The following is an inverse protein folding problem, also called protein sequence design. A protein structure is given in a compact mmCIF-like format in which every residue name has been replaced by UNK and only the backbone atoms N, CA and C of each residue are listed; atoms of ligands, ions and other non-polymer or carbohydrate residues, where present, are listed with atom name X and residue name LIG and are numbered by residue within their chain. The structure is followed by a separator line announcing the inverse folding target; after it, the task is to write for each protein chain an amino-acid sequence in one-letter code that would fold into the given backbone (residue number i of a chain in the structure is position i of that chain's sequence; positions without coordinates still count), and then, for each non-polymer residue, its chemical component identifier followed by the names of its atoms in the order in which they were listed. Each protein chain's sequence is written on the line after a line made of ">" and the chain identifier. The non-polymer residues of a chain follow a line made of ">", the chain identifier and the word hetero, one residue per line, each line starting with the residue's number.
data_IF_143454666819
#
_entry.id   IF_143454666819
#
_cell.length_a   1.000
_cell.length_b   1.000
_cell.length_c   1.000
_cell.angle_alpha   90.00
_cell.angle_beta   90.00
_cell.angle_gamma   90.00
#
_symmetry.space_group_name_H-M   'P 1'
#
loop_
_entity.id
_entity.type
_entity.pdbx_description
1 polymer ?
#
# COMPACT_ATOMS: atom_id res chain seq x y z
N UNK A 1 -20.45 -17.57 17.88
CA UNK A 1 -20.81 -16.21 18.20
C UNK A 1 -22.00 -15.88 18.43
N UNK A 2 -22.07 -14.92 19.55
CA UNK A 2 -23.40 -14.56 20.07
C UNK A 2 -24.35 -13.26 19.23
N UNK A 3 -25.16 -13.92 19.01
CA UNK A 3 -26.40 -12.79 18.26
C UNK A 3 -25.83 -11.20 18.49
N UNK A 4 -25.72 -10.60 19.68
CA UNK A 4 -25.64 -9.59 19.89
C UNK A 4 -23.79 -8.96 19.66
N UNK A 5 -22.50 -9.96 19.48
CA UNK A 5 -21.28 -9.79 18.25
C UNK A 5 -21.66 -9.66 17.18
N UNK A 6 -22.66 -10.26 16.54
CA UNK A 6 -22.71 -10.57 15.17
C UNK A 6 -23.66 -8.87 14.41
N UNK A 7 -24.83 -9.01 15.47
CA UNK A 7 -25.69 -7.22 15.55
C UNK A 7 -24.49 -6.12 15.40
N UNK A 8 -23.38 -6.12 16.63
CA UNK A 8 -22.47 -5.47 16.54
C UNK A 8 -21.56 -5.51 15.15
N UNK A 9 -21.06 -6.20 15.05
CA UNK A 9 -20.53 -6.59 13.47
C UNK A 9 -21.29 -5.79 12.71
N UNK A 10 -22.60 -6.50 12.39
CA UNK A 10 -23.64 -5.45 11.42
C UNK A 10 -23.94 -4.07 11.56
N UNK A 11 -23.41 -3.42 12.85
CA UNK A 11 -23.63 -2.28 12.84
C UNK A 11 -22.36 -1.56 12.22
N UNK A 12 -21.57 -1.65 13.03
CA UNK A 12 -20.00 -1.33 12.58
C UNK A 12 -19.78 -1.19 10.66
N UNK A 13 -20.63 -2.24 10.28
CA UNK A 13 -20.58 -2.26 8.81
C UNK A 13 -21.67 -1.40 7.80
N UNK A 14 -22.33 -1.65 8.70
CA UNK A 14 -23.43 -0.16 8.12
C UNK A 14 -23.25 0.83 8.10
N UNK A 15 -21.79 1.89 8.09
CA UNK A 15 -21.72 2.84 8.43
C UNK A 15 -21.29 3.66 7.14
N UNK A 16 -21.83 4.13 6.48
CA UNK A 16 -21.96 5.17 5.19
C UNK A 16 -21.62 5.22 3.73
N UNK A 17 -22.31 5.33 3.32
CA UNK A 17 -21.99 5.48 1.24
C UNK A 17 -20.44 5.80 0.48
N UNK A 18 -19.64 6.26 1.45
CA UNK A 18 -18.44 6.48 0.98
C UNK A 18 -17.81 5.56 0.40
N UNK A 19 -17.55 5.54 -1.01
CA UNK A 19 -16.78 4.76 -1.96
C UNK A 19 -15.60 4.62 -1.39
N UNK A 20 -15.27 3.59 -0.91
CA UNK A 20 -13.63 3.25 -0.46
C UNK A 20 -13.12 2.58 -1.16
N UNK A 21 -11.51 3.55 -1.50
CA UNK A 21 -10.65 3.65 -2.47
C UNK A 21 -9.37 3.13 -1.68
N UNK A 22 -9.08 1.99 -2.51
CA UNK A 22 -7.83 1.19 -1.98
C UNK A 22 -7.01 1.82 -1.61
N UNK A 23 -5.97 1.67 -0.40
CA UNK A 23 -4.77 2.03 -0.01
C UNK A 23 -3.99 0.89 0.13
N UNK A 24 -2.18 1.19 -0.54
CA UNK A 24 -0.96 0.36 -0.46
C UNK A 24 -0.40 0.80 0.94
N UNK A 25 0.44 -0.23 1.67
CA UNK A 25 1.05 0.27 2.74
C UNK A 25 2.08 1.44 2.97
N UNK A 26 2.08 2.16 1.52
CA UNK A 26 2.29 3.62 1.29
C UNK A 26 1.32 4.74 1.55
N UNK A 27 0.47 4.43 1.79
CA UNK A 27 -0.96 5.42 2.01
C UNK A 27 -0.95 6.12 0.33
N UNK A 28 -1.01 6.03 -0.75
CA UNK A 28 -1.08 5.78 -2.27
C UNK A 28 -2.26 4.70 -2.64
N UNK A 29 -3.09 4.75 -3.24
CA UNK A 29 -4.06 4.06 -3.63
C UNK A 29 -3.29 3.02 -4.32
N UNK A 30 -3.76 1.54 -3.55
CA UNK A 30 -3.32 0.22 -4.03
C UNK A 30 -4.25 -0.66 -3.58
N UNK A 31 -3.80 -1.95 -4.08
CA UNK A 31 -4.52 -2.42 -3.00
C UNK A 31 -3.70 -2.97 -1.74
N UNK A 32 -2.71 -4.35 -1.59
CA UNK A 32 -2.08 -4.32 -0.39
C UNK A 32 -0.34 -3.51 -0.99
N UNK A 33 -0.21 -4.19 -2.03
CA UNK A 33 1.37 -3.75 -2.61
C UNK A 33 1.26 -3.62 -3.73
N UNK A 34 0.62 -4.30 -4.87
CA UNK A 34 0.18 -4.05 -6.29
C UNK A 34 -0.62 -2.76 -6.21
N UNK A 35 -0.16 -1.44 -6.78
CA UNK A 35 -0.41 -0.13 -7.24
C UNK A 35 -1.80 -0.28 -8.16
N UNK A 36 -2.71 0.34 -7.95
CA UNK A 36 -3.48 0.88 -8.60
C UNK A 36 -4.26 2.11 -9.44
N UNK A 37 -4.45 2.26 -11.29
CA UNK A 37 -5.36 3.21 -11.28
C UNK A 37 -6.31 4.38 -10.55
N UNK A 38 -6.57 4.12 -9.34
CA UNK A 38 -7.50 4.80 -8.85
C UNK A 38 -6.47 6.08 -8.10
N UNK A 39 -7.53 7.05 -7.97
CA UNK A 39 -6.72 8.19 -7.48
C UNK A 39 -8.21 8.62 -5.78
N UNK A 40 -7.67 8.61 -5.10
CA UNK A 40 -7.93 9.60 -3.54
C UNK A 40 -9.12 10.37 -4.26
N UNK A 41 -10.33 10.88 -3.53
CA UNK A 41 -11.11 11.75 -4.00
C UNK A 41 -10.26 13.13 -3.42
N UNK A 42 -10.18 14.20 -4.58
CA UNK A 42 -9.66 15.24 -4.43
C UNK A 42 -9.73 15.87 -2.91
N UNK A 43 -8.68 16.93 -2.23
CA UNK A 43 -8.83 17.36 -0.72
C UNK A 43 -8.48 16.15 0.40
N UNK A 44 -8.83 14.70 -0.46
CA UNK A 44 -8.65 13.92 0.64
C UNK A 44 -7.15 13.67 1.20
N UNK A 45 -6.43 14.12 2.90
CA UNK A 45 -5.47 13.66 3.61
C UNK A 45 -5.56 12.34 4.25
N UNK A 46 -4.30 11.28 4.15
CA UNK A 46 -4.47 10.34 4.92
C UNK A 46 -3.06 10.13 6.02
N UNK A 47 -3.25 9.91 7.09
CA UNK A 47 -1.94 9.37 7.45
C UNK A 47 -2.36 8.41 8.30
N UNK A 48 -1.30 7.54 8.59
CA UNK A 48 -0.79 6.20 8.55
C UNK A 48 -0.13 5.45 9.05
N UNK A 49 -0.25 4.09 9.73
CA UNK A 49 1.00 3.08 9.57
C UNK A 49 0.64 1.72 9.54
N UNK A 50 1.87 1.09 8.81
CA UNK A 50 1.65 -0.08 8.91
C UNK A 50 2.91 -0.92 9.10
N UNK A 51 2.31 -2.20 9.79
CA UNK A 51 3.42 -3.24 10.23
C UNK A 51 3.62 -3.90 8.86
N UNK A 52 5.12 -4.15 8.79
CA UNK A 52 5.42 -4.61 7.61
C UNK A 52 6.12 -6.14 7.65
N UNK A 53 5.83 -7.06 7.50
CA UNK A 53 6.22 -8.46 7.53
C UNK A 53 7.91 -8.61 6.64
N UNK A 54 8.79 -8.88 7.03
CA UNK A 54 10.26 -8.87 6.61
C UNK A 54 10.18 -9.60 5.16
N UNK A 55 9.33 -10.43 4.81
CA UNK A 55 9.23 -10.76 3.53
C UNK A 55 8.32 -9.70 2.63
N UNK A 56 7.99 -8.81 2.99
CA UNK A 56 7.11 -7.88 2.51
C UNK A 56 8.22 -6.67 2.16
N UNK A 57 9.21 -6.96 2.52
CA UNK A 57 10.42 -6.01 2.49
C UNK A 57 11.30 -6.34 1.32
N UNK A 58 12.13 -4.75 0.79
CA UNK A 58 12.76 -5.24 -0.43
C UNK A 58 14.19 -5.94 0.18
N UNK A 59 14.94 -6.92 -0.47
CA UNK A 59 16.01 -7.64 0.33
C UNK A 59 16.72 -6.73 0.75
N UNK A 60 17.42 -5.80 -0.04
CA UNK A 60 18.73 -4.74 0.23
C UNK A 60 18.23 -3.69 1.83
N UNK A 61 17.04 -4.03 2.01
CA UNK A 61 16.55 -3.11 2.85
C UNK A 61 16.84 -4.07 4.58
N UNK A 62 17.49 -5.31 4.16
CA UNK A 62 17.57 -5.68 5.40
C UNK A 62 19.41 -6.01 5.87
N UNK A 63 19.55 -5.32 6.78
CA UNK A 63 20.95 -5.85 7.14
C UNK A 63 21.33 -7.07 7.03
N UNK A 64 22.36 -7.50 6.43
CA UNK A 64 22.72 -9.33 6.78
C UNK A 64 22.83 -9.50 7.68
N UNK A 65 23.97 -8.88 8.43
CA UNK A 65 24.53 -9.39 9.72
C UNK A 65 23.64 -9.83 11.08
N UNK A 66 23.09 -9.02 10.65
CA UNK A 66 21.70 -9.14 12.09
C UNK A 66 20.60 -9.59 11.31
N UNK A 67 20.42 -10.00 10.67
CA UNK A 67 19.22 -11.38 10.21
C UNK A 67 17.86 -9.71 9.67
N UNK A 68 16.78 -10.67 9.12
CA UNK A 68 15.48 -10.52 8.46
C UNK A 68 14.72 -9.91 10.16
N UNK A 69 14.00 -8.64 9.90
CA UNK A 69 13.40 -8.18 10.99
C UNK A 69 11.91 -7.37 10.43
N UNK A 70 10.72 -7.96 11.11
CA UNK A 70 9.25 -7.34 10.88
C UNK A 70 9.49 -5.77 11.16
N UNK A 71 8.78 -4.62 10.72
CA UNK A 71 8.70 -3.28 10.77
C UNK A 71 7.93 -2.87 10.70
N UNK A 72 8.04 -1.28 10.87
CA UNK A 72 6.70 -0.62 10.56
C UNK A 72 7.15 0.43 9.31
N UNK A 73 6.31 1.36 8.94
CA UNK A 73 6.72 2.65 8.56
C UNK A 73 5.24 3.51 9.18
N UNK A 74 5.39 4.68 8.51
CA UNK A 74 4.09 5.78 8.94
C UNK A 74 4.17 6.61 7.09
N UNK A 75 2.88 7.03 7.33
CA UNK A 75 3.05 7.67 5.99
C UNK A 75 2.10 8.83 6.03
N UNK A 76 2.02 9.62 5.31
CA UNK A 76 1.16 11.10 5.00
C UNK A 76 1.06 10.98 3.58
N UNK A 77 -0.30 11.25 3.02
CA UNK A 77 -0.80 11.18 1.38
C UNK A 77 -1.40 12.18 1.49
N UNK A 78 -1.34 12.82 0.39
CA UNK A 78 -2.46 13.62 -0.11
C UNK A 78 -2.78 13.55 -2.05
N UNK A 79 -4.11 13.63 -2.04
CA UNK A 79 -4.55 13.57 -3.87
C UNK A 79 -5.32 15.25 -3.43
N UNK A 80 -4.05 15.84 -3.93
CA UNK A 80 -4.44 17.95 -4.30
C UNK A 80 -5.09 17.61 -5.53
N UNK A 81 -5.27 17.01 -6.22
CA UNK A 81 -6.11 16.56 -7.61
C UNK A 81 -6.69 15.60 -7.88
N UNK A 82 -7.72 15.23 -8.34
CA UNK A 82 -8.43 14.25 -8.73
C UNK A 82 -7.72 13.31 -9.49
N UNK A 83 -6.82 13.84 -10.49
CA UNK A 83 -5.73 13.15 -10.82
C UNK A 83 -4.17 12.63 -10.71
N UNK A 84 -4.07 13.11 -9.20
CA UNK A 84 -2.52 13.06 -8.83
C UNK A 84 -2.97 12.85 -6.92
N UNK A 85 -1.68 11.59 -6.99
CA UNK A 85 -1.49 11.31 -5.76
C UNK A 85 -0.11 11.94 -4.84
N UNK A 86 -0.20 12.31 -4.23
CA UNK A 86 1.74 12.38 -3.15
C UNK A 86 1.61 11.42 -1.83
N UNK A 87 2.77 10.87 -1.84
CA UNK A 87 2.71 10.61 -0.47
C UNK A 87 4.33 10.63 0.51
N UNK A 88 4.19 10.88 1.42
CA UNK A 88 5.73 10.54 2.33
C UNK A 88 5.62 9.58 3.44
N UNK A 89 6.77 8.32 3.12
CA UNK A 89 6.84 7.69 3.87
C UNK A 89 7.90 7.72 4.86
N UNK A 90 8.10 7.13 6.07
CA UNK A 90 8.98 6.61 6.68
C UNK A 90 9.47 5.22 6.93
N UNK A 91 9.79 4.50 6.55
CA UNK A 91 10.17 3.27 7.15
C UNK A 91 11.32 2.66 8.45
N UNK A 92 11.17 2.34 9.58
CA UNK A 92 12.10 2.26 9.67
C UNK A 92 12.45 0.59 10.17
N UNK A 93 13.91 -0.08 10.21
CA UNK A 93 14.82 -0.83 10.22
C UNK A 93 15.74 -1.19 11.61
N UNK A 94 15.82 -2.17 11.61
CA UNK A 94 16.75 -2.52 12.92
C UNK A 94 18.48 -2.38 12.26
N UNK A 95 19.23 -2.33 13.04
CA UNK A 95 20.45 -2.03 12.86
C UNK A 95 21.24 -1.84 14.32
N UNK A 96 22.67 -2.43 14.17
CA UNK A 96 22.89 -2.03 15.52
C UNK A 96 23.43 -0.39 16.26
N UNK A 97 23.21 0.25 17.38
CA UNK A 97 23.20 1.51 17.56
C UNK A 97 24.46 1.93 17.18
N UNK A 98 24.61 2.90 16.51
CA UNK A 98 26.20 3.58 16.08
C UNK A 98 26.50 2.91 14.65
N UNK A 99 26.10 1.62 14.24
CA UNK A 99 26.63 0.81 13.09
C UNK A 99 27.78 0.05 14.29
N UNK A 100 28.15 0.05 15.52
CA UNK A 100 28.65 -0.73 16.49
C UNK A 100 28.35 -2.28 16.07
N UNK A 101 28.62 -3.12 15.72
CA UNK A 101 28.43 -4.46 15.73
C UNK A 101 28.33 -4.98 17.53
N UNK A 102 28.67 -4.11 18.27
CA UNK A 102 28.82 -4.48 19.63
C UNK A 102 27.09 -4.20 20.46
N UNK A 103 26.97 -3.34 20.05
CA UNK A 103 25.94 -2.53 19.96
C UNK A 103 24.51 -3.18 20.36
N UNK A 104 23.55 -2.83 20.83
CA UNK A 104 22.44 -3.29 21.06
C UNK A 104 21.92 -3.24 19.69
N UNK A 105 21.13 -4.38 19.09
CA UNK A 105 20.28 -3.61 18.22
C UNK A 105 18.51 -3.43 18.47
N UNK A 106 18.28 -2.33 17.45
CA UNK A 106 16.70 -1.39 17.34
C UNK A 106 16.71 -0.83 16.32
N UNK A 107 15.44 -0.55 16.31
CA UNK A 107 15.06 0.38 15.30
C UNK A 107 15.98 1.90 15.26
N UNK A 108 16.95 1.99 14.86
CA UNK A 108 17.67 2.97 14.79
C UNK A 108 17.85 3.45 13.62
N UNK A 109 17.90 2.84 12.79
CA UNK A 109 17.84 3.31 10.99
C UNK A 109 16.46 3.50 10.37
N UNK A 110 16.27 4.28 9.76
CA UNK A 110 14.98 4.41 8.89
C UNK A 110 15.67 5.13 7.43
N UNK A 111 14.25 4.65 6.45
CA UNK A 111 14.04 5.26 4.96
C UNK A 111 13.08 6.34 5.31
N UNK A 112 13.54 7.01 4.24
CA UNK A 112 12.35 8.39 4.17
C UNK A 112 12.39 8.52 2.36
N UNK A 113 10.79 8.90 1.50
CA UNK A 113 10.71 8.70 0.79
C UNK A 113 9.55 9.22 0.12
N UNK A 114 9.56 10.13 -0.81
CA UNK A 114 8.70 10.32 -1.05
C UNK A 114 7.90 9.67 -2.63
N UNK A 115 6.35 9.55 -2.84
CA UNK A 115 5.86 8.60 -3.53
C UNK A 115 5.04 9.52 -4.49
N UNK A 116 5.01 9.59 -5.72
CA UNK A 116 4.36 10.13 -6.74
C UNK A 116 3.45 9.40 -7.82
N UNK A 117 1.48 9.46 -7.63
CA UNK A 117 1.04 9.11 -8.80
C UNK A 117 0.23 9.93 -9.49
N UNK A 118 0.43 9.85 -10.80
CA UNK A 118 -0.40 9.96 -11.74
C UNK A 118 -1.49 9.72 -12.57
N UNK A 119 -2.69 10.08 -12.72
CA UNK A 119 -3.55 8.73 -13.57
C UNK A 119 -3.86 10.23 -14.92
N UNK A 120 -3.14 10.18 -15.90
CA UNK A 120 -3.62 10.62 -16.76
C UNK A 120 -4.89 10.33 -17.65
N UNK A 121 -5.12 9.02 -17.76
CA UNK A 121 -6.60 8.34 -18.28
C UNK A 121 -7.44 7.74 -16.99
N UNK A 122 -8.77 8.58 -16.83
CA UNK A 122 -9.80 7.69 -16.60
C UNK A 122 -10.40 6.54 -17.15
N UNK A 123 -11.18 5.68 -16.28
CA UNK A 123 -11.95 4.71 -16.89
C UNK A 123 -12.95 5.55 -17.93
N UNK A 124 -13.42 5.10 -18.28
CA UNK A 124 -14.67 4.72 -19.46
C UNK A 124 -15.41 3.49 -19.57
N UNK A 125 -15.98 3.63 -19.80
CA UNK A 125 -17.12 1.99 -20.62
C UNK A 125 -16.26 0.88 -21.08
N UNK A 126 -15.45 1.11 -22.24
CA UNK A 126 -14.72 0.52 -22.93
C UNK A 126 -13.28 0.20 -22.52
N UNK A 127 -12.42 1.22 -21.52
CA UNK A 127 -11.32 1.20 -21.13
C UNK A 127 -10.75 1.53 -20.06
N UNK A 128 -10.04 0.97 -19.60
CA UNK A 128 -9.22 0.46 -17.80
C UNK A 128 -9.04 2.20 -17.69
N UNK A 129 -8.98 2.68 -16.48
CA UNK A 129 -7.76 3.90 -15.68
C UNK A 129 -6.68 3.31 -16.29
N UNK A 130 -6.09 4.51 -16.48
CA UNK A 130 -4.43 4.49 -16.57
C UNK A 130 -3.88 5.19 -15.57
N UNK A 131 -2.63 4.83 -15.13
CA UNK A 131 -1.85 5.70 -14.06
C UNK A 131 -0.31 5.38 -13.98
N UNK A 132 0.59 6.11 -13.86
CA UNK A 132 1.48 6.67 -13.61
C UNK A 132 2.15 6.52 -12.57
N UNK A 133 3.18 5.89 -12.06
CA UNK A 133 3.46 6.45 -11.16
C UNK A 133 5.12 6.48 -10.31
N UNK A 134 6.51 6.36 -9.50
CA UNK A 134 7.44 6.39 -8.76
C UNK A 134 6.96 6.58 -7.38
N UNK A 135 7.70 5.52 -6.84
CA UNK A 135 8.11 5.38 -5.28
C UNK A 135 9.87 6.37 -5.37
N UNK A 136 9.95 6.81 -3.86
CA UNK A 136 11.34 7.32 -4.07
C UNK A 136 12.18 7.88 -5.50
N UNK A 137 11.78 8.73 -6.48
CA UNK A 137 11.77 9.12 -7.59
C UNK A 137 13.49 10.21 -7.68
N UNK A 138 13.39 10.34 -6.12
CA UNK A 138 14.71 11.21 -6.18
C UNK A 138 15.92 10.56 -5.26
N UNK A 139 16.96 10.75 -5.96
CA UNK A 139 18.31 10.01 -5.29
C UNK A 139 18.79 10.96 -4.44
N UNK A 140 18.26 10.19 -2.97
CA UNK A 140 19.20 11.15 -1.91
C UNK A 140 20.87 11.06 -2.27
N UNK A 141 21.71 11.95 -2.01
CA UNK A 141 22.69 12.13 -1.75
C UNK A 141 23.77 11.35 -1.95
N UNK A 142 24.34 10.89 -3.07
CA UNK A 142 25.37 9.92 -2.75
C UNK A 142 26.16 10.03 -1.68
N UNK A 143 25.90 9.97 -0.36
CA UNK A 143 26.48 9.15 0.76
C UNK A 143 27.55 8.01 0.40
N UNK A 144 28.85 8.33 0.72
CA UNK A 144 29.83 7.52 0.94
C UNK A 144 29.12 6.12 1.48
N UNK A 145 28.33 5.73 1.93
CA UNK A 145 28.09 4.92 3.42
C UNK A 145 27.07 3.67 2.22
N UNK A 146 26.59 4.47 0.50
CA UNK A 146 25.82 3.32 -0.09
C UNK A 146 24.63 4.01 -0.65
N UNK A 147 23.77 3.53 -1.68
CA UNK A 147 22.65 3.49 -2.33
C UNK A 147 21.58 3.48 -1.84
N UNK A 148 21.02 4.25 -0.68
CA UNK A 148 19.81 4.67 0.19
C UNK A 148 17.85 4.31 -0.79
N UNK A 149 18.44 3.50 -1.85
CA UNK A 149 17.03 3.90 -2.68
C UNK A 149 16.68 2.39 -2.41
N UNK A 150 15.86 1.68 -1.23
CA UNK A 150 15.51 0.77 -0.93
C UNK A 150 13.92 0.32 -1.78
N UNK A 151 13.53 1.49 -2.16
CA UNK A 151 11.65 1.61 -2.25
C UNK A 151 11.62 2.11 -3.93
N UNK A 152 13.03 2.78 -4.42
CA UNK A 152 12.86 3.19 -5.93
C UNK A 152 12.44 2.74 -6.75
N UNK A 153 11.05 2.64 -7.35
CA UNK A 153 10.43 1.73 -8.45
C UNK A 153 9.50 2.97 -9.35
N UNK A 154 9.66 2.55 -10.54
CA UNK A 154 8.50 3.35 -11.40
C UNK A 154 7.40 2.47 -12.09
N UNK A 155 6.16 2.24 -12.06
CA UNK A 155 5.13 1.67 -12.87
C UNK A 155 4.27 2.66 -13.56
N UNK A 156 3.61 1.14 -14.25
CA UNK A 156 2.66 1.37 -15.35
C UNK A 156 1.17 0.96 -14.58
N UNK A 157 0.31 0.94 -14.29
CA UNK A 157 -0.98 0.43 -14.21
C UNK A 157 -2.07 1.03 -14.81
N UNK A 158 -2.96 -0.53 -15.85
CA UNK A 158 -4.24 -0.11 -15.90
C UNK A 158 -5.30 -1.05 -14.45
N UNK A 159 -6.36 -0.50 -14.29
CA UNK A 159 -7.62 -0.90 -13.79
C UNK A 159 -8.80 -0.84 -14.31
N UNK A 160 -10.01 -1.61 -14.31
CA UNK A 160 -11.30 -1.93 -14.39
C UNK A 160 -11.50 -2.03 -13.19
N UNK A 161 -13.09 -1.38 -13.27
CA UNK A 161 -14.02 -1.98 -12.63
C UNK A 161 -15.26 -2.36 -12.90
N UNK A 162 -16.23 -3.53 -12.89
CA UNK A 162 -17.15 -4.17 -13.23
C UNK A 162 -18.63 -4.18 -11.82
N UNK A 163 -19.51 -3.64 -12.27
CA UNK A 163 -20.52 -3.24 -11.30
C UNK A 163 -21.48 -4.41 -11.27
N UNK A 164 -21.75 -5.60 -10.76
CA UNK A 164 -22.70 -6.62 -10.89
C UNK A 164 -23.88 -6.50 -9.55
N UNK A 165 -24.62 -5.91 -9.80
CA UNK A 165 -26.08 -5.31 -9.01
C UNK A 165 -25.81 -5.11 -7.83
N UNK A 166 -24.40 -4.36 -7.70
CA UNK A 166 -24.41 -3.34 -6.68
C UNK A 166 -22.78 -4.12 -5.73
N UNK A 167 -22.50 -5.11 -6.37
CA UNK A 167 -21.36 -5.77 -6.16
C UNK A 167 -20.57 -5.12 -7.27
N UNK A 168 -19.12 -4.88 -6.53
CA UNK A 168 -18.21 -4.44 -7.48
C UNK A 168 -16.66 -5.18 -7.58
N UNK A 169 -16.44 -5.91 -8.54
CA UNK A 169 -15.30 -5.81 -9.20
C UNK A 169 -14.80 -5.77 -9.40
N UNK A 170 -13.04 -5.75 -9.21
CA UNK A 170 -12.32 -5.01 -10.04
C UNK A 170 -10.99 -5.74 -10.29
N UNK A 171 -10.24 -5.58 -11.58
CA UNK A 171 -8.93 -6.19 -12.04
C UNK A 171 -7.45 -4.93 -12.18
N UNK A 172 -6.66 -5.31 -11.91
CA UNK A 172 -5.47 -4.53 -11.80
C UNK A 172 -4.46 -5.27 -12.45
N UNK A 173 -3.81 -4.34 -13.37
CA UNK A 173 -2.59 -4.58 -13.85
C UNK A 173 -1.92 -4.00 -14.25
N UNK A 174 -0.01 -3.89 -13.91
CA UNK A 174 0.85 -3.49 -13.38
C UNK A 174 2.25 -3.69 -14.24
N UNK A 175 2.74 -3.06 -14.48
CA UNK A 175 4.40 -3.19 -14.62
C UNK A 175 5.18 -2.57 -13.60
N UNK A 176 5.83 -2.82 -13.32
CA UNK A 176 7.36 -2.19 -11.94
C UNK A 176 8.33 -1.94 -12.36
N UNK A 177 9.31 -0.98 -12.46
CA UNK A 177 10.63 -0.90 -12.99
C UNK A 177 11.34 -0.90 -11.70
N UNK A 178 11.75 -1.80 -10.56
CA UNK A 178 12.89 -1.34 -9.77
C UNK A 178 14.48 -1.00 -10.36
N UNK A 179 14.84 -0.19 -9.94
CA UNK A 179 16.12 0.41 -9.98
C UNK A 179 17.00 -0.74 -9.98
N UNK A 180 17.40 -0.84 -8.59
CA UNK A 180 18.26 -2.10 -7.70
C UNK A 180 17.90 -3.25 -8.09
N UNK A 181 18.49 -3.79 -8.52
CA UNK A 181 18.99 -5.11 -9.06
C UNK A 181 18.73 -6.17 -7.40
N UNK A 182 18.88 -5.56 -6.50
CA UNK A 182 18.29 -6.18 -5.07
C UNK A 182 16.84 -6.18 -4.88
N UNK A 183 15.99 -5.70 -5.56
CA UNK A 183 14.52 -5.63 -5.98
C UNK A 183 14.19 -6.16 -7.21
N UNK A 184 14.96 -7.12 -7.60
CA UNK A 184 14.31 -7.94 -8.98
C UNK A 184 13.24 -8.90 -8.83
N UNK A 185 13.07 -9.30 -7.30
CA UNK A 185 11.75 -10.20 -7.62
C UNK A 185 10.68 -9.24 -7.67
N UNK A 186 10.45 -8.24 -7.44
CA UNK A 186 9.39 -7.38 -7.59
C UNK A 186 9.06 -6.54 -8.79
N UNK A 187 10.58 -6.68 -9.91
CA UNK A 187 10.16 -5.98 -11.13
C UNK A 187 9.67 -7.30 -12.63
N UNK A 188 8.96 -6.15 -13.07
CA UNK A 188 7.98 -7.10 -14.25
C UNK A 188 6.81 -6.84 -13.58
N UNK A 189 5.57 -7.66 -14.51
CA UNK A 189 3.97 -7.81 -14.46
C UNK A 189 4.01 -7.95 -12.98
N UNK A 190 2.98 -7.30 -12.34
CA UNK A 190 1.98 -7.26 -10.90
C UNK A 190 0.48 -6.74 -11.32
N UNK A 191 -0.20 -7.69 -10.79
CA UNK A 191 -1.71 -7.47 -10.97
C UNK A 191 -2.02 -8.25 -9.36
N UNK A 192 -3.99 -7.82 -9.53
CA UNK A 192 -4.73 -8.42 -8.62
C UNK A 192 -6.13 -7.82 -8.95
N UNK A 193 -6.90 -8.58 -8.23
CA UNK A 193 -8.23 -8.39 -8.21
C UNK A 193 -8.74 -8.01 -7.11
N UNK A 194 -9.57 -7.22 -7.08
CA UNK A 194 -10.78 -6.74 -6.06
C UNK A 194 -11.87 -7.03 -5.57
N UNK A 195 -12.69 -7.25 -4.78
CA UNK A 195 -14.11 -7.44 -4.28
C UNK A 195 -14.64 -6.82 -3.45
N UNK A 196 -16.03 -6.03 -3.44
CA UNK A 196 -16.48 -5.34 -2.57
C UNK A 196 -18.19 -5.85 -2.64
N UNK A 197 -18.54 -6.67 -1.67
CA UNK A 197 -20.06 -6.97 -1.39
C UNK A 197 -20.96 -5.92 -1.36
N UNK A 198 -21.99 -6.04 -2.09
CA UNK A 198 -23.23 -5.11 -2.22
C UNK A 198 -23.68 -4.81 -0.71
N UNK A 199 -23.65 -5.60 0.25
CA UNK A 199 -24.57 -5.74 1.37
C UNK A 199 -23.32 -4.88 2.85
N UNK A 200 -21.86 -4.78 2.04
CA UNK A 200 -21.04 -4.32 2.89
C UNK A 200 -20.09 -3.47 2.24
N UNK A 201 -20.58 -2.10 1.29
CA UNK A 201 -19.43 -1.76 0.99
C UNK A 201 -18.30 -0.87 1.23
N UNK A 202 -18.04 -0.88 2.84
CA UNK A 202 -17.18 -0.13 3.50
C UNK A 202 -16.24 -1.74 3.79
N UNK A 203 -16.05 -2.90 3.16
CA UNK A 203 -15.50 -3.95 3.43
C UNK A 203 -15.13 -4.33 1.62
N UNK A 204 -13.52 -4.37 1.56
CA UNK A 204 -12.91 -5.07 0.20
C UNK A 204 -11.83 -6.19 0.81
N UNK A 205 -11.99 -7.20 -0.27
CA UNK A 205 -10.82 -8.03 -0.38
C UNK A 205 -10.62 -8.53 -1.67
N UNK A 206 -9.19 -8.92 -1.65
CA UNK A 206 -8.22 -8.61 -2.22
C UNK A 206 -7.29 -9.43 -2.25
N UNK A 207 -7.09 -10.06 -4.01
CA UNK A 207 -5.98 -11.05 -4.15
C UNK A 207 -5.07 -10.63 -4.90
N UNK A 208 -3.68 -10.41 -5.18
CA UNK A 208 -2.43 -9.91 -5.74
C UNK A 208 -1.30 -11.00 -6.28
N UNK A 209 -1.23 -10.27 -6.96
CA UNK A 209 0.09 -11.09 -7.41
C UNK A 209 1.38 -10.17 -7.39
N UNK A 210 2.55 -10.47 -7.15
CA UNK A 210 3.80 -9.27 -6.85
C UNK A 210 4.89 -9.58 -7.86
N UNK A 211 4.59 -10.54 -8.55
CA UNK A 211 5.67 -11.04 -9.35
C UNK A 211 6.49 -11.95 -8.37
N UNK A 212 6.55 -11.82 -7.01
CA UNK A 212 7.31 -12.79 -6.26
C UNK A 212 6.32 -13.66 -5.49
N UNK A 213 5.51 -13.17 -4.62
CA UNK A 213 4.34 -13.55 -3.90
C UNK A 213 2.86 -13.47 -4.28
N UNK A 214 2.04 -14.23 -3.73
CA UNK A 214 0.62 -14.25 -3.37
C UNK A 214 0.31 -13.36 -2.28
N UNK A 215 -0.60 -12.43 -2.06
CA UNK A 215 -0.83 -11.52 -1.14
C UNK A 215 -2.68 -11.57 -1.15
N UNK A 216 -3.02 -12.16 -0.38
CA UNK A 216 -4.50 -12.25 0.18
C UNK A 216 -4.89 -10.80 0.80
N UNK A 217 -5.33 -9.81 1.01
CA UNK A 217 -5.67 -8.75 1.92
C UNK A 217 -7.05 -8.52 1.93
N UNK A 218 -7.93 -8.19 3.02
CA UNK A 218 -8.90 -6.83 3.38
C UNK A 218 -8.54 -6.29 3.94
N UNK A 219 -9.63 -5.02 3.80
CA UNK A 219 -9.99 -3.52 4.06
C UNK A 219 -11.23 -2.88 4.47
N UNK A 220 -11.14 -2.47 5.47
CA UNK A 220 -12.11 -1.95 5.73
C UNK A 220 -12.51 -0.75 6.21
N UNK A 221 -13.37 0.30 5.76
CA UNK A 221 -13.17 1.70 5.87
C UNK A 221 -14.90 2.17 7.19
N UNK A 222 -14.29 2.54 8.35
CA UNK A 222 -14.82 2.64 9.93
C UNK A 222 -15.16 4.43 9.82
N UNK A 223 -16.51 4.28 10.18
CA UNK A 223 -16.90 5.95 10.41
C UNK A 223 -16.56 6.79 9.57
N UNK A 224 -16.29 6.59 7.92
CA UNK A 224 -15.41 7.54 7.22
C UNK A 224 -14.31 7.72 7.24
N UNK A 225 -13.48 7.54 8.67
CA UNK A 225 -12.45 8.06 8.54
C UNK A 225 -11.47 7.12 8.83
N UNK A 226 -11.74 5.71 9.70
CA UNK A 226 -10.70 4.83 10.05
C UNK A 226 -10.63 3.94 9.31
N UNK A 227 -9.91 3.74 8.46
CA UNK A 227 -9.21 2.70 7.40
C UNK A 227 -8.45 1.72 8.06
N UNK A 228 -9.20 0.39 7.85
CA UNK A 228 -7.93 -1.01 8.67
C UNK A 228 -7.98 -1.62 7.04
N UNK A 229 -6.38 -2.44 7.09
CA UNK A 229 -6.07 -3.15 6.42
C UNK A 229 -5.22 -4.29 7.02
N UNK A 230 -5.90 -5.87 7.06
CA UNK A 230 -4.67 -6.82 7.06
C UNK A 230 -4.74 -7.42 5.83
N UNK A 231 -3.09 -8.08 5.55
CA UNK A 231 -2.95 -8.89 5.02
C UNK A 231 -1.88 -10.27 5.39
N UNK A 232 -2.12 -11.47 4.36
CA UNK A 232 -1.17 -12.78 4.28
C UNK A 232 -0.59 -12.87 3.13
N UNK A 233 0.63 -12.89 3.53
CA UNK A 233 1.21 -13.71 2.15
C UNK A 233 1.91 -14.93 2.28
N UNK A 234 1.94 -15.46 0.87
CA UNK A 234 2.02 -16.76 0.65
C UNK A 234 1.18 -17.79 2.04
N UNK A 235 0.04 -16.94 2.82
CA UNK A 235 -0.78 -17.49 3.08
C UNK A 235 -0.29 -17.82 4.69
N UNK A 236 1.14 -17.30 4.94
CA UNK A 236 1.85 -17.29 6.59
C UNK A 236 2.58 -16.17 7.10
N UNK A 237 2.67 -14.88 6.05
CA UNK A 237 3.68 -13.93 6.52
C UNK A 237 2.52 -12.83 6.28
N UNK A 238 1.76 -12.01 8.17
CA UNK A 238 1.22 -11.64 7.83
C UNK A 238 1.85 -10.07 7.98
N UNK A 239 0.92 -8.81 7.30
CA UNK A 239 1.29 -7.22 7.70
C UNK A 239 0.13 -6.72 7.83
N UNK A 240 -0.11 -5.53 8.17
CA UNK A 240 -2.04 -4.66 8.47
C UNK A 240 -1.47 -3.47 9.12
N UNK A 241 -2.07 -2.88 8.83
CA UNK A 241 -1.88 -1.18 8.88
C UNK A 241 -3.40 -0.50 9.58
N UNK A 242 -3.33 0.63 9.46
CA UNK A 242 -4.64 1.82 9.87
C UNK A 242 -4.02 3.06 9.66
N UNK A 243 -4.93 3.71 9.03
CA UNK A 243 -4.84 5.22 8.82
C UNK A 243 -5.91 6.19 8.73
N UNK A 244 -6.21 7.25 9.33
CA UNK A 244 -6.95 8.25 9.01
C UNK A 244 -7.36 8.71 8.06
N UNK A 245 -8.29 8.96 7.68
CA UNK A 245 -8.33 10.14 6.09
C UNK A 245 -9.45 10.93 7.03
N UNK A 246 -9.00 12.11 6.24
CA UNK A 246 -9.52 13.40 6.15
C UNK A 246 -10.15 14.14 5.19
N UNK A 247 -11.06 14.70 4.39
CA UNK A 247 -10.88 15.82 3.56
C UNK A 247 -10.41 16.94 4.44
N UNK A 248 -9.67 17.88 3.40
CA UNK A 248 -9.13 19.49 3.89
C UNK A 248 -9.66 20.73 2.93
N UNK A 249 -10.45 20.14 2.25
CA UNK A 249 -11.70 21.27 1.68
C UNK A 249 -12.84 20.35 1.09
#
# INVERSE_FOLDING_TARGET
>A
MSKKALLGLCMLLAGGLASLKAQDYTGISGLVHVPTAEIQPEGEARFGSYYLNSHFLPDNFQHTDIGRYNTFNYFLALAPFSWMEISYVCTFFKAHKYNDPEAKVGYYMKDRHFNVKLRPLKEGRYWPAIAVGAQDPTRSVKDSSGDNTYFQNFYAVASKHLDLQGHELSAHLAYRYYRSDLNRKWRGVAGGVAYRPAFARNLRVTGEYTNDAFIVGADCLLWRHLFLQASLQDGKYFSGGLSLQMNLF
#
